data_IF_521739122130
#
_entry.id   IF_521739122130
#
_cell.length_a   1.000
_cell.length_b   1.000
_cell.length_c   1.000
_cell.angle_alpha   90.00
_cell.angle_beta   90.00
_cell.angle_gamma   90.00
#
_symmetry.space_group_name_H-M   'P 1'
#
loop_
_entity.id
_entity.type
_entity.pdbx_description
1 polymer ?
#
# COMPACT_ATOMS: atom_id res chain seq x y z
N UNK A 1 16.35 3.10 8.00
CA UNK A 1 15.35 3.23 8.81
C UNK A 1 14.91 4.83 9.24
N UNK A 2 13.95 4.88 9.49
CA UNK A 2 12.98 6.44 9.68
C UNK A 2 13.13 6.49 10.84
N UNK A 3 14.51 7.64 11.81
CA UNK A 3 14.13 8.27 12.95
C UNK A 3 13.44 9.23 12.64
N UNK A 4 12.21 9.96 12.86
CA UNK A 4 11.70 10.78 12.09
C UNK A 4 9.71 10.57 12.27
N UNK A 5 8.91 11.57 11.86
CA UNK A 5 7.52 11.72 11.83
C UNK A 5 7.20 12.72 11.12
N UNK A 6 6.54 12.35 10.67
CA UNK A 6 5.75 13.46 9.46
C UNK A 6 5.69 14.90 10.06
N UNK A 7 5.92 15.52 9.15
CA UNK A 7 5.65 17.13 9.36
C UNK A 7 5.09 17.68 8.27
N UNK A 8 3.89 18.02 8.31
CA UNK A 8 3.13 19.24 7.61
C UNK A 8 4.29 19.58 6.30
N UNK A 9 5.06 20.82 7.77
CA UNK A 9 6.14 21.79 7.12
C UNK A 9 7.05 21.53 6.39
N UNK A 10 8.04 20.05 6.12
CA UNK A 10 9.10 19.27 6.17
C UNK A 10 8.20 19.03 4.61
N UNK A 11 6.87 18.71 4.29
CA UNK A 11 5.96 18.44 3.39
C UNK A 11 5.94 19.79 2.52
N UNK A 12 5.49 20.40 2.83
CA UNK A 12 5.19 21.76 2.01
C UNK A 12 6.58 22.38 1.64
N UNK A 13 7.69 22.06 2.41
CA UNK A 13 9.29 22.41 1.93
C UNK A 13 9.31 21.36 0.22
N UNK A 14 9.32 20.04 0.53
CA UNK A 14 9.55 19.11 -0.35
C UNK A 14 8.94 19.79 -1.86
N UNK A 15 7.50 19.52 -1.27
CA UNK A 15 6.72 20.18 -2.56
C UNK A 15 7.13 21.35 -3.16
N UNK A 16 7.27 22.05 -2.86
CA UNK A 16 7.86 23.67 -3.13
C UNK A 16 9.38 23.51 -3.91
N UNK A 17 10.34 22.46 -3.99
CA UNK A 17 10.86 22.15 -4.23
C UNK A 17 10.68 21.07 -5.88
N UNK A 18 9.79 20.54 -5.57
CA UNK A 18 8.76 19.90 -6.92
C UNK A 18 8.28 20.18 -7.43
N UNK A 19 8.11 21.89 -7.19
CA UNK A 19 7.67 22.91 -8.31
C UNK A 19 5.94 22.60 -7.98
N UNK A 20 5.24 22.13 -6.72
CA UNK A 20 4.09 21.82 -6.71
C UNK A 20 3.69 22.99 -5.47
N UNK A 21 2.48 23.62 -5.81
CA UNK A 21 1.73 24.23 -4.62
C UNK A 21 1.07 23.47 -3.45
N UNK A 22 0.65 24.01 -2.89
CA UNK A 22 -0.19 23.29 -1.80
C UNK A 22 -1.12 24.23 -1.05
N UNK A 23 -2.25 23.59 -0.90
CA UNK A 23 -3.46 24.29 -0.18
C UNK A 23 -3.42 24.46 1.17
N UNK A 24 -4.48 25.20 1.43
CA UNK A 24 -4.47 25.47 3.10
C UNK A 24 -4.70 24.15 4.16
N UNK A 25 -5.45 23.17 3.25
CA UNK A 25 -5.77 21.82 4.00
C UNK A 25 -4.19 20.56 3.67
N UNK A 26 -3.46 21.36 3.06
CA UNK A 26 -1.95 20.42 2.77
C UNK A 26 -1.69 19.08 1.58
N UNK A 27 -2.96 20.00 1.00
CA UNK A 27 -3.06 19.16 -0.63
C UNK A 27 -1.99 19.41 -1.56
N UNK A 28 -1.83 19.00 -2.41
CA UNK A 28 -1.19 19.62 -3.47
C UNK A 28 -2.29 19.92 -4.20
N UNK A 29 -1.74 21.26 -5.17
CA UNK A 29 -3.06 22.49 -6.19
C UNK A 29 -2.99 21.74 -7.09
N UNK A 30 -4.04 22.06 -8.09
CA UNK A 30 -4.15 21.96 -9.47
C UNK A 30 -4.31 20.51 -9.53
N UNK A 31 -4.74 20.44 -11.52
CA UNK A 31 -5.03 19.31 -11.80
C UNK A 31 -3.55 18.65 -12.73
N UNK A 32 -3.77 17.46 -12.73
CA UNK A 32 -2.59 16.15 -12.77
C UNK A 32 -2.82 15.00 -13.59
N UNK A 33 -2.30 15.12 -14.31
CA UNK A 33 -2.49 13.49 -15.09
C UNK A 33 -1.69 13.06 -13.92
N UNK A 34 -1.87 11.52 -14.31
CA UNK A 34 -0.30 10.60 -13.97
C UNK A 34 0.41 10.91 -14.09
N UNK A 35 1.10 10.81 -15.65
CA UNK A 35 2.19 11.22 -16.28
C UNK A 35 2.76 12.81 -15.45
N UNK A 36 2.21 13.42 -15.19
CA UNK A 36 2.59 14.57 -14.64
C UNK A 36 2.27 14.71 -13.18
N UNK A 37 1.88 13.81 -12.27
CA UNK A 37 2.57 13.50 -11.01
C UNK A 37 3.32 12.50 -10.60
N UNK A 38 3.57 11.49 -11.41
CA UNK A 38 4.56 10.19 -11.15
C UNK A 38 4.85 10.47 -12.58
N UNK A 39 6.78 11.44 -12.53
CA UNK A 39 7.80 11.71 -13.17
C UNK A 39 8.50 10.68 -13.68
N UNK A 40 8.29 9.87 -13.19
CA UNK A 40 9.31 8.13 -12.74
C UNK A 40 9.42 7.78 -14.66
N UNK A 41 10.41 7.42 -15.44
CA UNK A 41 10.41 7.16 -16.62
C UNK A 41 10.74 5.36 -16.69
N UNK A 42 11.27 4.96 -15.78
CA UNK A 42 11.64 3.73 -15.63
C UNK A 42 11.41 3.19 -13.89
N UNK A 43 11.52 2.23 -13.64
CA UNK A 43 11.87 1.19 -11.99
C UNK A 43 12.97 2.34 -11.64
N UNK A 44 12.45 3.05 -10.49
CA UNK A 44 13.80 3.23 -9.60
C UNK A 44 14.44 2.34 -8.81
N UNK A 45 16.08 2.61 -8.84
CA UNK A 45 16.75 1.83 -8.19
C UNK A 45 16.50 1.26 -6.71
N UNK A 46 15.71 2.53 -5.82
CA UNK A 46 15.27 2.48 -4.68
C UNK A 46 13.99 2.02 -4.56
N UNK A 47 13.02 1.63 -5.41
CA UNK A 47 11.77 0.79 -5.82
C UNK A 47 11.88 -0.62 -5.65
N UNK A 48 13.05 -1.17 -6.59
CA UNK A 48 13.42 -2.18 -7.49
C UNK A 48 12.80 -3.47 -5.82
N UNK A 49 12.18 -4.10 -6.50
CA UNK A 49 11.80 -5.46 -5.10
C UNK A 49 13.37 -6.83 -5.57
N UNK A 50 14.25 -6.04 -6.40
CA UNK A 50 15.01 -7.33 -6.90
C UNK A 50 15.63 -7.77 -5.70
N UNK A 51 15.30 -9.04 -5.27
CA UNK A 51 16.45 -9.45 -3.95
C UNK A 51 16.85 -8.26 -2.96
N UNK A 52 15.43 -8.08 -2.32
CA UNK A 52 15.51 -7.05 -1.43
C UNK A 52 14.70 -7.62 -0.43
N UNK A 53 15.39 -7.14 1.39
CA UNK A 53 14.17 -7.61 2.21
C UNK A 53 13.75 -6.32 2.76
N UNK A 54 12.54 -5.84 3.10
CA UNK A 54 12.25 -4.54 3.87
C UNK A 54 12.20 -4.63 5.25
N UNK A 55 12.69 -3.98 5.97
CA UNK A 55 12.34 -4.27 7.68
C UNK A 55 11.58 -3.20 8.12
N UNK A 56 10.45 -3.46 9.32
CA UNK A 56 9.90 -2.25 10.04
C UNK A 56 10.46 -2.79 11.21
N UNK A 57 11.99 -2.04 12.13
CA UNK A 57 12.23 -1.91 13.54
C UNK A 57 11.56 -0.98 14.08
N UNK A 58 11.45 -1.67 15.19
CA UNK A 58 11.23 -0.99 16.62
C UNK A 58 12.60 0.14 16.94
N UNK A 59 12.16 1.27 16.98
CA UNK A 59 13.53 2.34 17.57
C UNK A 59 13.12 2.85 18.69
N UNK A 60 14.15 3.67 19.23
CA UNK A 60 14.09 4.65 20.52
C UNK A 60 13.10 5.59 20.00
N UNK A 61 12.47 6.08 19.05
CA UNK A 61 11.82 7.28 18.59
C UNK A 61 10.09 6.35 18.46
N UNK A 62 10.49 5.17 17.95
CA UNK A 62 9.08 4.51 17.54
C UNK A 62 9.16 3.10 17.86
N UNK A 63 9.04 3.07 19.58
CA UNK A 63 8.89 1.19 20.34
C UNK A 63 8.15 0.44 19.99
N UNK A 64 6.97 0.85 19.14
CA UNK A 64 6.11 0.20 18.98
C UNK A 64 5.21 0.04 17.44
N UNK A 65 6.41 0.05 16.07
CA UNK A 65 5.78 0.29 15.47
C UNK A 65 4.46 -0.57 14.46
N UNK A 66 3.92 0.20 13.86
CA UNK A 66 2.63 -0.30 13.35
C UNK A 66 2.88 -0.06 11.67
N UNK A 67 3.46 -1.44 11.41
CA UNK A 67 3.90 -1.30 9.34
C UNK A 67 2.35 -1.37 8.91
N UNK A 68 2.65 -0.37 8.00
CA UNK A 68 1.15 -0.17 6.93
C UNK A 68 1.44 -0.12 5.92
N UNK A 69 1.21 -1.24 4.98
CA UNK A 69 1.77 -1.60 3.28
C UNK A 69 0.19 -0.63 2.72
N UNK A 70 0.58 0.11 1.76
CA UNK A 70 -0.38 0.95 0.77
C UNK A 70 0.36 0.62 -0.43
N UNK A 71 -0.74 -0.33 -1.07
CA UNK A 71 -0.42 -1.32 -2.52
C UNK A 71 -1.35 -0.88 -3.55
N UNK A 72 -0.92 0.12 -4.12
CA UNK A 72 -1.74 0.57 -5.15
C UNK A 72 -1.57 0.36 -6.79
N UNK A 73 -2.80 -0.15 -7.41
CA UNK A 73 -2.30 0.04 -9.08
C UNK A 73 -2.13 1.29 -9.39
N UNK A 74 -1.20 1.03 -10.50
CA UNK A 74 -0.49 2.23 -10.66
C UNK A 74 -0.84 1.76 -12.85
N UNK A 75 -1.66 0.84 -13.45
CA UNK A 75 -2.00 0.72 -14.17
C UNK A 75 -3.00 1.93 -14.90
N UNK A 76 -3.34 2.10 -16.29
CA UNK A 76 -4.11 3.12 -17.22
C UNK A 76 -5.11 3.70 -16.27
N UNK A 77 -6.51 3.08 -16.07
CA UNK A 77 -7.56 2.75 -15.31
C UNK A 77 -7.35 3.72 -13.72
N UNK A 78 -6.29 3.57 -13.18
CA UNK A 78 -6.14 3.79 -11.67
C UNK A 78 -5.65 5.61 -11.93
N UNK A 79 -5.35 6.13 -12.70
CA UNK A 79 -4.44 7.58 -13.14
C UNK A 79 -5.55 8.38 -12.27
N UNK A 80 -6.79 8.44 -12.50
CA UNK A 80 -7.08 9.82 -11.37
C UNK A 80 -6.86 9.30 -9.70
N UNK A 81 -6.96 7.98 -9.02
CA UNK A 81 -6.97 7.28 -8.46
C UNK A 81 -5.95 7.56 -7.73
N UNK A 82 -4.68 7.41 -8.39
CA UNK A 82 -3.15 7.40 -7.81
C UNK A 82 -2.96 8.92 -8.04
N UNK A 83 -2.86 9.71 -8.81
CA UNK A 83 -3.28 11.05 -8.24
C UNK A 83 -4.33 11.96 -7.20
N UNK A 84 -5.31 11.37 -6.98
CA UNK A 84 -5.84 11.55 -5.96
C UNK A 84 -5.34 11.63 -4.26
N UNK A 85 -4.56 10.00 -4.14
CA UNK A 85 -4.15 9.69 -3.73
C UNK A 85 -2.43 10.39 -3.21
N UNK A 86 -2.11 10.73 -4.31
CA UNK A 86 -0.71 11.42 -4.28
C UNK A 86 -0.49 12.98 -3.68
N UNK A 87 -1.75 13.21 -4.28
CA UNK A 87 -2.50 14.76 -3.61
C UNK A 87 -2.94 14.95 -2.43
N UNK A 88 -3.17 14.35 -1.99
CA UNK A 88 -3.82 14.42 -0.67
C UNK A 88 -2.83 13.38 0.41
N UNK A 89 -1.71 12.65 -0.11
CA UNK A 89 -0.84 12.00 1.06
C UNK A 89 -0.17 12.90 1.97
N UNK A 90 -0.49 14.44 2.10
CA UNK A 90 0.09 15.02 3.40
C UNK A 90 -1.18 15.12 4.42
N UNK A 91 -2.57 15.27 3.56
CA UNK A 91 -3.55 15.02 4.50
C UNK A 91 -3.65 13.70 5.10
N UNK A 92 -3.68 13.01 4.51
CA UNK A 92 -3.88 11.23 5.41
C UNK A 92 -2.61 11.13 6.28
N UNK A 93 -1.59 11.39 5.99
CA UNK A 93 -0.35 11.31 6.74
C UNK A 93 -0.58 12.29 8.05
N UNK A 94 -1.21 13.79 8.42
CA UNK A 94 -1.33 14.37 9.13
C UNK A 94 -2.08 13.93 9.70
N UNK A 95 -3.59 13.74 9.47
CA UNK A 95 -4.73 12.78 10.16
C UNK A 95 -4.58 11.75 10.61
N UNK A 96 -3.62 10.83 10.18
CA UNK A 96 -3.03 9.60 10.92
C UNK A 96 -2.29 10.43 12.40
N UNK A 97 -1.01 10.86 12.04
CA UNK A 97 -0.13 11.06 12.65
C UNK A 97 -0.79 11.84 14.01
N UNK A 98 -1.88 13.01 14.07
CA UNK A 98 -2.76 13.41 15.45
C UNK A 98 -3.07 12.39 15.84
N UNK A 99 -3.38 11.16 15.43
CA UNK A 99 -4.27 9.86 16.69
C UNK A 99 -3.75 8.63 16.41
N UNK A 100 -2.56 8.66 15.56
CA UNK A 100 -1.64 7.30 15.84
C UNK A 100 -0.03 7.74 15.72
N UNK A 101 0.42 7.12 16.70
CA UNK A 101 2.02 7.10 16.79
C UNK A 101 2.33 5.71 16.11
N UNK A 102 4.11 5.50 15.81
CA UNK A 102 4.87 4.59 15.52
C UNK A 102 3.88 4.17 14.40
N UNK A 103 3.10 4.96 13.30
CA UNK A 103 2.88 4.13 12.17
C UNK A 103 4.23 4.40 10.89
N UNK A 104 4.48 3.41 10.48
CA UNK A 104 5.64 3.08 9.39
C UNK A 104 4.91 2.59 7.90
N UNK A 105 5.20 4.01 6.90
CA UNK A 105 4.47 3.50 5.75
C UNK A 105 5.20 2.57 4.24
N UNK A 106 4.90 1.66 3.97
CA UNK A 106 5.35 1.16 3.26
C UNK A 106 4.55 1.46 1.66
N UNK A 107 5.13 1.86 0.53
CA UNK A 107 4.33 2.04 -0.68
C UNK A 107 4.64 1.21 -1.65
N UNK A 108 3.61 0.35 -2.33
CA UNK A 108 3.97 -0.45 -3.34
C UNK A 108 2.90 0.05 -4.35
N UNK A 109 3.77 0.37 -5.96
CA UNK A 109 2.72 0.12 -7.30
C UNK A 109 2.92 -1.16 -7.77
N UNK A 110 1.40 -1.48 -8.03
CA UNK A 110 0.94 -2.93 -8.92
C UNK A 110 0.81 -2.93 -10.25
N UNK A 111 1.26 -3.48 -10.94
CA UNK A 111 0.54 -3.61 -12.13
C UNK A 111 1.01 -5.61 -12.39
N UNK A 112 0.20 -5.64 -13.81
CA UNK A 112 0.06 -7.30 -13.68
C UNK A 112 1.96 -7.65 -14.91
N UNK A 113 1.65 -8.79 -13.98
CA UNK A 113 3.09 -9.56 -13.92
C UNK A 113 2.88 -10.29 -15.45
N UNK A 114 1.64 -10.64 -16.09
CA UNK A 114 2.21 -10.80 -17.26
C UNK A 114 2.33 -10.03 -18.57
N UNK A 115 2.21 -8.67 -18.45
CA UNK A 115 2.38 -7.65 -19.43
C UNK A 115 2.73 -6.37 -18.85
N UNK A 116 3.06 -6.02 -17.21
CA UNK A 116 3.53 -4.74 -17.48
C UNK A 116 5.09 -4.84 -17.82
N UNK A 117 5.70 -3.74 -17.28
CA UNK A 117 7.37 -3.47 -17.31
C UNK A 117 7.75 -3.57 -16.15
N UNK A 118 7.18 -3.17 -15.01
CA UNK A 118 7.60 -3.13 -13.71
C UNK A 118 6.67 -3.21 -13.18
N UNK A 119 6.24 -4.76 -12.98
CA UNK A 119 5.01 -4.97 -12.35
C UNK A 119 4.89 -5.03 -10.66
N UNK A 120 5.67 -4.65 -9.95
CA UNK A 120 6.44 -4.58 -8.67
C UNK A 120 7.35 -3.84 -8.20
N UNK A 121 6.60 -2.69 -7.61
CA UNK A 121 7.86 -1.35 -7.14
C UNK A 121 7.43 -1.57 -5.61
N UNK A 122 8.29 -1.39 -4.92
CA UNK A 122 8.26 -2.03 -3.14
C UNK A 122 9.32 -0.33 -2.83
N UNK A 123 8.70 0.49 -1.91
CA UNK A 123 9.70 1.67 -1.01
C UNK A 123 9.88 0.94 0.15
N UNK A 124 10.87 1.45 0.85
CA UNK A 124 11.20 1.22 2.34
C UNK A 124 10.08 1.68 3.78
N UNK A 125 9.74 0.86 4.30
CA UNK A 125 9.22 1.51 5.36
C UNK A 125 9.38 2.71 5.84
N UNK A 126 8.32 3.98 5.92
CA UNK A 126 9.46 5.06 6.44
C UNK A 126 8.51 6.08 6.99
N UNK A 127 8.36 6.54 8.46
CA UNK A 127 7.43 7.40 9.30
C UNK A 127 7.43 9.37 8.57
N UNK A 128 8.29 9.22 7.86
CA UNK A 128 8.69 11.22 7.48
C UNK A 128 8.58 11.57 6.04
N UNK A 129 8.80 12.65 5.65
CA UNK A 129 9.19 12.87 4.76
C UNK A 129 9.26 12.00 3.15
N UNK A 130 9.94 10.88 3.84
CA UNK A 130 10.74 10.37 3.13
C UNK A 130 10.26 9.38 2.20
N UNK A 131 8.54 9.02 2.92
CA UNK A 131 7.44 8.20 2.15
C UNK A 131 6.76 9.25 0.74
N UNK A 132 7.53 10.73 1.00
CA UNK A 132 6.67 11.44 -0.10
C UNK A 132 7.32 11.47 -1.41
N UNK A 133 9.37 11.22 -0.86
CA UNK A 133 10.65 11.23 -1.82
C UNK A 133 10.02 9.70 -2.69
N UNK A 134 9.59 8.83 -1.73
CA UNK A 134 8.98 7.32 -2.38
C UNK A 134 8.22 7.19 -3.32
N UNK A 135 7.23 7.84 -3.11
CA UNK A 135 6.04 7.96 -3.75
C UNK A 135 6.03 8.83 -5.14
N UNK A 136 7.05 9.60 -4.97
CA UNK A 136 7.59 10.80 -6.10
C UNK A 136 8.50 9.53 -7.15
N UNK A 137 8.91 8.75 -6.96
CA UNK A 137 9.61 7.79 -7.77
C UNK A 137 9.37 6.87 -8.36
N UNK A 138 7.67 6.52 -7.98
CA UNK A 138 7.03 4.94 -8.51
C UNK A 138 6.64 5.82 -10.31
N UNK A 139 7.32 4.76 -10.73
CA UNK A 139 6.80 4.37 -12.51
C UNK A 139 5.75 4.32 -12.16
N UNK A 140 4.47 5.10 -13.66
CA UNK A 140 3.16 4.92 -13.87
C UNK A 140 3.47 4.05 -14.97
N UNK A 141 2.47 3.00 -14.68
CA UNK A 141 3.08 1.91 -16.24
C UNK A 141 1.93 2.52 -17.70
N UNK A 142 0.83 3.34 -16.81
CA UNK A 142 -0.14 3.59 -17.80
C UNK A 142 -0.47 3.26 -19.05
N UNK A 143 -0.21 1.77 -19.17
CA UNK A 143 -0.38 0.53 -19.67
C UNK A 143 -1.97 -0.05 -19.37
N UNK A 144 -2.54 -0.73 -20.05
CA UNK A 144 -3.61 -1.76 -19.78
C UNK A 144 -3.25 -3.17 -20.18
N UNK A 145 -3.05 -4.13 -19.51
CA UNK A 145 -2.87 -5.73 -19.49
C UNK A 145 -4.10 -5.92 -20.75
N UNK A 146 -3.75 -7.18 -21.49
CA UNK A 146 -5.24 -7.64 -22.22
C UNK A 146 -6.10 -8.47 -21.43
N UNK A 147 -6.16 -8.69 -20.21
CA UNK A 147 -6.95 -9.60 -19.18
C UNK A 147 -7.69 -8.37 -18.01
N UNK A 148 -8.28 -9.61 -17.31
CA UNK A 148 -9.10 -8.19 -16.10
C UNK A 148 -8.76 -8.76 -14.70
N UNK A 149 -7.11 -8.50 -14.58
CA UNK A 149 -6.43 -9.27 -13.82
C UNK A 149 -5.58 -8.19 -13.35
N UNK A 150 -5.17 -7.88 -12.12
CA UNK A 150 -3.95 -7.14 -11.73
C UNK A 150 -3.10 -8.13 -10.83
N UNK A 151 -2.49 -7.91 -10.75
CA UNK A 151 -1.25 -8.59 -9.82
C UNK A 151 -1.27 -8.11 -8.25
N UNK A 152 -2.96 -7.94 -7.72
CA UNK A 152 -2.70 -7.35 -6.00
C UNK A 152 -1.66 -8.41 -5.30
N UNK A 153 -2.16 -9.76 -5.80
CA UNK A 153 -1.13 -10.51 -4.85
C UNK A 153 0.16 -11.11 -4.97
N UNK A 154 0.88 -10.07 -5.77
CA UNK A 154 2.09 -9.90 -5.42
C UNK A 154 2.36 -8.81 -3.97
N UNK A 155 1.55 -7.66 -3.65
CA UNK A 155 1.69 -7.36 -2.45
C UNK A 155 1.81 -8.38 -1.36
N UNK A 156 0.57 -9.03 -1.00
CA UNK A 156 0.54 -10.25 -0.21
C UNK A 156 2.13 -11.14 0.11
N UNK A 157 2.52 -11.75 -1.41
CA UNK A 157 3.48 -12.43 -1.29
C UNK A 157 4.08 -11.90 -1.07
N UNK A 158 4.74 -10.35 -1.54
CA UNK A 158 6.11 -9.55 -0.68
C UNK A 158 5.99 -9.57 0.67
N UNK A 159 4.85 -9.02 1.46
CA UNK A 159 4.69 -8.74 2.59
C UNK A 159 5.01 -9.93 3.10
N UNK A 160 4.22 -11.18 2.84
CA UNK A 160 4.60 -12.49 3.64
C UNK A 160 5.94 -12.56 3.56
N UNK A 161 7.14 -12.43 2.41
CA UNK A 161 7.82 -13.52 2.51
C UNK A 161 9.42 -12.77 2.88
N UNK A 162 9.06 -11.25 2.30
CA UNK A 162 10.08 -10.12 1.46
C UNK A 162 10.42 -9.16 2.92
N UNK A 163 9.67 -9.43 3.62
CA UNK A 163 9.52 -8.14 5.06
C UNK A 163 9.77 -8.52 6.50
N UNK A 164 10.30 -8.36 7.42
CA UNK A 164 10.88 -8.44 8.95
C UNK A 164 10.44 -7.27 9.59
N UNK A 165 9.03 -7.96 10.39
CA UNK A 165 8.52 -6.76 10.88
C UNK A 165 8.64 -7.10 12.92
N UNK A 166 8.73 -6.20 13.81
CA UNK A 166 9.11 -6.31 15.05
C UNK A 166 7.92 -6.51 15.80
N UNK A 167 6.84 -5.95 14.87
CA UNK A 167 5.32 -6.07 15.64
C UNK A 167 5.09 -7.76 15.58
N UNK A 168 5.45 -8.50 14.70
CA UNK A 168 5.74 -9.90 14.87
C UNK A 168 6.04 -10.41 16.47
N UNK A 169 7.05 -10.01 16.51
CA UNK A 169 8.18 -10.54 18.30
C UNK A 169 6.65 -10.01 18.92
N UNK A 170 5.90 -8.86 18.76
CA UNK A 170 5.18 -8.99 19.81
C UNK A 170 3.51 -9.53 19.72
N UNK A 171 3.41 -10.42 18.94
CA UNK A 171 2.60 -11.12 18.60
C UNK A 171 1.06 -9.79 18.03
N UNK A 172 1.67 -9.30 17.07
CA UNK A 172 0.44 -8.05 16.14
C UNK A 172 0.88 -8.83 15.44
N UNK A 173 -0.27 -7.93 14.08
CA UNK A 173 0.09 -8.14 12.50
C UNK A 173 0.34 -6.58 12.29
N UNK A 174 0.98 -6.66 11.01
CA UNK A 174 1.04 -5.91 9.92
C UNK A 174 -0.32 -5.27 8.95
N UNK A 175 -0.51 -4.49 8.27
CA UNK A 175 -1.55 -4.54 7.72
C UNK A 175 -1.06 -3.97 6.11
N UNK A 176 -2.12 -4.52 5.23
CA UNK A 176 -1.89 -4.31 3.85
C UNK A 176 -3.29 -3.96 3.50
N UNK A 177 -3.13 -2.76 2.32
CA UNK A 177 -4.16 -2.44 1.67
C UNK A 177 -4.04 -2.47 0.45
N UNK A 178 -4.50 -3.01 -0.41
CA UNK A 178 -4.53 -2.84 -1.99
C UNK A 178 -5.65 -2.09 -2.34
N UNK A 179 -5.28 -0.95 -3.70
CA UNK A 179 -6.26 -0.28 -3.66
C UNK A 179 -6.09 -0.20 -5.46
N UNK A 180 -7.43 -0.76 -6.03
CA UNK A 180 -7.41 -0.90 -7.75
C UNK A 180 -9.09 -0.63 -8.18
N UNK A 181 -8.86 -1.22 -9.62
CA UNK A 181 -9.98 -1.40 -10.12
C UNK A 181 -10.83 -2.59 -10.76
N UNK A 182 -9.44 -3.57 -10.76
CA UNK A 182 -9.96 -4.24 -11.51
C UNK A 182 -9.98 -5.93 -10.15
N UNK A 183 -9.91 -7.14 -10.70
CA UNK A 183 -10.32 -8.87 -10.20
C UNK A 183 -8.89 -9.29 -9.58
N UNK A 184 -8.74 -9.36 -8.45
CA UNK A 184 -7.62 -10.36 -8.08
C UNK A 184 -7.34 -11.54 -8.84
N UNK A 185 -5.80 -11.36 -9.16
CA UNK A 185 -5.03 -12.69 -10.15
C UNK A 185 -5.34 -14.02 -9.44
N UNK A 186 -5.48 -14.58 -10.12
CA UNK A 186 -5.52 -16.11 -9.82
C UNK A 186 -4.15 -17.12 -9.20
N UNK A 187 -3.37 -16.21 -9.30
CA UNK A 187 -1.79 -16.67 -9.60
C UNK A 187 -1.08 -15.81 -9.70
N UNK A 188 0.17 -16.19 -9.18
CA UNK A 188 1.68 -14.77 -9.72
C UNK A 188 2.66 -15.98 -10.84
N UNK A 189 2.57 -15.33 -12.09
CA UNK A 189 3.87 -16.66 -13.04
C UNK A 189 5.02 -16.46 -12.51
N UNK A 190 5.57 -17.81 -12.38
CA UNK A 190 6.58 -18.02 -11.79
C UNK A 190 8.06 -17.55 -12.43
N UNK A 191 7.91 -17.75 -13.59
CA UNK A 191 9.04 -16.68 -14.54
C UNK A 191 9.08 -15.44 -14.35
N UNK A 192 7.49 -14.60 -14.15
CA UNK A 192 8.03 -13.32 -13.94
C UNK A 192 8.37 -12.74 -12.90
N UNK A 193 8.12 -13.92 -11.16
CA UNK A 193 8.14 -13.75 -10.28
C UNK A 193 10.36 -13.65 -10.17
N UNK A 194 10.65 -14.60 -10.94
CA UNK A 194 11.77 -15.09 -11.03
C UNK A 194 12.72 -13.28 -11.47
N UNK A 195 12.36 -12.69 -12.45
CA UNK A 195 12.89 -11.81 -12.84
C UNK A 195 12.24 -10.11 -11.69
N UNK A 196 11.50 -10.70 -11.23
CA UNK A 196 11.08 -9.52 -10.81
C UNK A 196 11.67 -9.48 -8.86
N UNK A 197 11.62 -10.72 -8.55
CA UNK A 197 12.09 -10.49 -6.97
C UNK A 197 12.92 -11.76 -6.45
N UNK A 198 13.63 -12.55 -7.78
CA UNK A 198 14.58 -13.29 -7.48
C UNK A 198 14.24 -14.30 -6.60
N UNK A 199 13.06 -15.20 -7.16
CA UNK A 199 12.39 -16.13 -5.51
C UNK A 199 12.74 -17.89 -6.18
N UNK A 200 13.06 -18.07 -7.34
CA UNK A 200 13.67 -19.03 -8.06
C UNK A 200 12.76 -19.91 -8.32
N UNK A 201 11.46 -19.41 -8.22
CA UNK A 201 10.37 -20.49 -8.68
C UNK A 201 10.22 -20.82 -10.03
N UNK A 202 9.88 -21.62 -10.78
CA UNK A 202 9.91 -22.36 -11.95
C UNK A 202 8.16 -22.21 -11.85
N UNK A 203 7.06 -22.86 -11.22
CA UNK A 203 5.61 -23.20 -11.04
C UNK A 203 5.63 -21.78 -10.33
N UNK A 204 4.05 -21.28 -11.07
CA UNK A 204 3.18 -20.84 -10.88
C UNK A 204 2.53 -20.55 -9.20
N UNK A 205 2.84 -19.41 -8.47
CA UNK A 205 2.57 -19.36 -7.25
C UNK A 205 0.85 -19.12 -7.29
N UNK A 206 -0.32 -19.99 -6.68
CA UNK A 206 -1.45 -19.41 -6.21
C UNK A 206 -1.87 -18.77 -5.16
N UNK A 207 -2.80 -17.69 -5.77
CA UNK A 207 -3.57 -17.17 -4.76
C UNK A 207 -3.76 -17.26 -3.51
N UNK A 208 -4.61 -18.66 -3.00
CA UNK A 208 -4.88 -19.25 -1.90
C UNK A 208 -3.59 -19.43 -1.51
N UNK A 209 -2.36 -20.08 -2.06
CA UNK A 209 -1.44 -20.31 -1.57
C UNK A 209 -1.24 -18.89 -0.31
N UNK A 210 -0.54 -18.02 -1.25
CA UNK A 210 -0.31 -16.72 -1.14
C UNK A 210 -0.89 -16.30 -0.05
N UNK A 211 -1.65 -16.49 0.28
CA UNK A 211 -3.43 -16.08 0.94
C UNK A 211 -3.02 -17.13 2.68
N UNK A 212 -2.68 -17.96 2.34
CA UNK A 212 -2.30 -18.86 3.41
C UNK A 212 -1.36 -18.64 4.05
N UNK A 213 -0.29 -18.17 3.46
CA UNK A 213 1.19 -17.59 3.83
C UNK A 213 1.05 -15.75 4.40
N UNK A 214 -0.08 -15.09 4.47
CA UNK A 214 -0.13 -13.65 4.36
C UNK A 214 -1.08 -13.28 5.75
N UNK A 215 -2.30 -13.83 5.61
CA UNK A 215 -2.95 -14.33 6.33
C UNK A 215 -2.84 -14.05 8.22
N UNK A 216 -2.07 -14.38 8.12
CA UNK A 216 -1.10 -14.58 9.51
C UNK A 216 -0.58 -13.65 10.20
N UNK A 217 0.13 -12.99 9.42
CA UNK A 217 0.78 -11.93 9.02
C UNK A 217 0.57 -10.65 9.41
N UNK A 218 -0.56 -10.28 8.63
CA UNK A 218 -0.90 -9.11 8.12
C UNK A 218 -2.74 -9.09 8.27
N UNK A 219 -3.44 -8.23 8.44
CA UNK A 219 -4.53 -7.53 8.42
C UNK A 219 -4.60 -7.18 7.02
N UNK A 220 -5.62 -7.87 6.22
CA UNK A 220 -5.88 -7.62 4.49
C UNK A 220 -7.16 -6.54 4.36
N UNK A 221 -6.96 -5.91 3.40
CA UNK A 221 -8.01 -5.06 2.93
C UNK A 221 -8.27 -4.57 1.52
N UNK A 222 -9.08 -4.22 0.54
CA UNK A 222 -9.34 -3.83 -0.46
C UNK A 222 -9.90 -3.18 -0.58
N UNK A 223 -9.72 -1.54 -1.25
CA UNK A 223 -10.51 -0.67 -1.55
C UNK A 223 -10.58 -0.87 -3.37
N UNK A 224 -11.58 -1.33 -3.84
CA UNK A 224 -12.55 -1.31 -4.87
C UNK A 224 -12.71 0.31 -5.27
N UNK A 225 -11.81 1.04 -6.46
CA UNK A 225 -12.07 2.05 -6.93
C UNK A 225 -13.24 2.21 -7.86
N UNK A 226 -14.42 2.28 -7.68
CA UNK A 226 -15.14 2.56 -8.40
C UNK A 226 -15.29 3.81 -9.60
N UNK A 227 -14.97 3.64 -10.70
CA UNK A 227 -15.33 4.56 -12.12
C UNK A 227 -16.58 4.89 -12.78
N UNK A 228 -17.16 5.87 -12.85
CA UNK A 228 -18.15 6.40 -13.96
C UNK A 228 -18.80 5.61 -14.91
N UNK A 229 -17.25 4.88 -15.55
CA UNK A 229 -17.03 3.93 -16.66
C UNK A 229 -17.14 3.12 -16.17
N UNK A 230 -17.04 2.28 -15.36
CA UNK A 230 -17.14 0.52 -14.69
C UNK A 230 -18.52 0.34 -14.65
N UNK A 231 -18.74 -0.54 -15.54
CA UNK A 231 -19.94 -1.06 -15.19
C UNK A 231 -20.45 -1.89 -14.04
N UNK A 232 -21.84 -1.76 -13.69
CA UNK A 232 -22.18 -2.20 -12.31
C UNK A 232 -21.70 -4.00 -11.89
N UNK A 233 -21.72 -4.14 -13.20
CA UNK A 233 -21.32 -6.22 -12.87
C UNK A 233 -19.90 -6.31 -12.76
N UNK A 234 -18.79 -5.25 -13.34
CA UNK A 234 -17.02 -5.63 -13.06
C UNK A 234 -17.21 -5.34 -11.20
N UNK A 235 -17.67 -3.84 -10.98
CA UNK A 235 -17.59 -3.90 -9.32
C UNK A 235 -18.21 -4.89 -8.80
N UNK A 236 -19.45 -5.60 -9.05
CA UNK A 236 -19.64 -6.56 -8.16
C UNK A 236 -18.65 -7.83 -8.08
N UNK A 237 -18.10 -8.15 -9.15
CA UNK A 237 -17.33 -9.32 -9.50
C UNK A 237 -15.62 -9.35 -8.54
N UNK A 238 -15.57 -7.98 -8.90
CA UNK A 238 -14.23 -7.37 -8.21
C UNK A 238 -14.27 -7.88 -7.00
N UNK A 239 -15.28 -6.97 -5.80
CA UNK A 239 -15.76 -6.98 -4.32
C UNK A 239 -15.87 -8.66 -4.36
N UNK A 240 -16.77 -10.03 -5.17
CA UNK A 240 -16.19 -11.21 -5.11
C UNK A 240 -15.06 -11.76 -4.83
N UNK A 241 -14.37 -11.50 -5.96
CA UNK A 241 -12.57 -11.89 -6.19
C UNK A 241 -12.00 -11.57 -4.99
N UNK A 242 -11.98 -10.34 -4.46
CA UNK A 242 -11.24 -10.44 -2.97
C UNK A 242 -11.83 -11.36 -1.86
N UNK A 243 -13.38 -11.01 -1.46
CA UNK A 243 -14.28 -11.38 -0.70
C UNK A 243 -13.83 -12.54 0.06
N UNK A 244 -13.91 -13.70 -1.28
CA UNK A 244 -13.53 -14.85 -1.18
C UNK A 244 -12.34 -15.06 -0.07
N UNK A 245 -11.53 -14.30 0.22
CA UNK A 245 -10.10 -14.58 0.51
C UNK A 245 -10.27 -13.29 1.93
N UNK A 246 -10.52 -12.43 1.89
CA UNK A 246 -10.10 -11.66 3.29
C UNK A 246 -11.61 -11.26 3.87
N UNK A 247 -12.53 -12.01 3.28
CA UNK A 247 -14.11 -11.48 3.58
C UNK A 247 -14.69 -10.13 3.49
N UNK A 248 -15.69 -10.35 3.09
CA UNK A 248 -16.51 -9.02 2.75
C UNK A 248 -16.66 -8.09 3.12
N UNK A 249 -16.58 -7.66 4.49
CA UNK A 249 -16.03 -6.30 5.38
C UNK A 249 -14.66 -6.08 4.98
N UNK A 250 -13.46 -6.79 4.34
CA UNK A 250 -12.43 -6.01 4.37
C UNK A 250 -12.36 -5.63 2.73
N UNK A 251 -13.35 -5.79 2.03
CA UNK A 251 -13.43 -4.99 0.75
C UNK A 251 -14.88 -4.07 0.94
N UNK A 252 -14.44 -2.84 0.14
CA UNK A 252 -14.87 -1.62 0.09
C UNK A 252 -15.10 -1.36 -1.17
N UNK A 253 -15.99 -0.89 -1.77
CA UNK A 253 -16.02 0.23 -2.83
C UNK A 253 -15.72 1.66 -2.33
N UNK A 254 -15.04 2.39 -3.12
CA UNK A 254 -14.63 3.54 -3.06
C UNK A 254 -14.85 4.92 -4.32
N UNK A 255 -14.98 6.20 -4.24
CA UNK A 255 -15.15 6.34 -5.22
C UNK A 255 -13.59 7.49 -5.12
N UNK A 256 -13.06 8.27 -5.69
CA UNK A 256 -11.91 8.97 -6.03
C UNK A 256 -11.24 10.04 -4.79
N UNK A 257 -12.83 10.43 -4.64
CA UNK A 257 -13.19 11.63 -3.68
C UNK A 257 -12.96 10.88 -2.19
N UNK A 258 -13.25 9.68 -2.08
CA UNK A 258 -13.28 9.17 -0.61
C UNK A 258 -12.02 8.49 -0.41
N UNK A 259 -11.14 7.96 -1.15
CA UNK A 259 -9.88 6.89 -0.78
C UNK A 259 -9.23 7.28 -0.04
N UNK A 260 -8.86 8.64 0.52
CA UNK A 260 -8.29 9.41 1.43
C UNK A 260 -8.66 9.06 2.45
N UNK A 261 -10.39 9.37 3.02
CA UNK A 261 -10.81 9.41 3.76
C UNK A 261 -10.91 7.40 4.23
N UNK A 262 -11.17 6.66 3.77
CA UNK A 262 -11.24 5.00 3.93
C UNK A 262 -9.57 4.92 4.29
N UNK A 263 -8.90 5.18 3.63
CA UNK A 263 -7.49 4.81 4.16
C UNK A 263 -7.49 5.06 5.28
N UNK A 264 -7.06 6.61 6.18
CA UNK A 264 -7.55 7.06 7.48
C UNK A 264 -8.07 6.05 8.36
N UNK A 265 -9.59 6.12 7.69
CA UNK A 265 -10.37 5.34 8.65
C UNK A 265 -9.43 3.81 9.07
N UNK A 266 -9.23 2.93 7.99
CA UNK A 266 -8.78 1.51 8.21
C UNK A 266 -7.83 1.53 8.98
N UNK A 267 -7.12 2.35 8.74
CA UNK A 267 -6.05 2.34 9.39
C UNK A 267 -5.94 2.86 10.69
N UNK A 268 -6.66 4.06 11.28
CA UNK A 268 -6.95 4.42 12.77
C UNK A 268 -7.38 2.94 13.44
N UNK A 269 -8.57 2.38 12.70
CA UNK A 269 -9.64 1.16 13.30
C UNK A 269 -8.21 0.14 14.06
N UNK A 270 -7.79 0.11 12.72
CA UNK A 270 -6.70 -1.42 12.47
C UNK A 270 -5.61 -0.87 13.69
N UNK A 271 -5.22 0.20 13.97
CA UNK A 271 -3.95 0.88 15.33
C UNK A 271 -4.64 0.62 16.75
N UNK A 272 -5.96 1.20 16.55
CA UNK A 272 -7.08 0.86 18.04
C UNK A 272 -7.14 -0.57 18.32
N UNK A 273 -7.75 -1.05 17.56
CA UNK A 273 -7.64 -2.55 18.08
C UNK A 273 -6.22 -2.98 18.17
N UNK A 274 -5.03 -3.03 17.76
CA UNK A 274 -3.75 -3.60 17.97
C UNK A 274 -3.54 -2.76 19.16
N UNK A 275 -3.69 -1.60 19.79
CA UNK A 275 -3.24 -1.23 21.12
C UNK A 275 -4.56 -1.43 22.05
N UNK A 276 -5.75 -2.20 22.27
CA UNK A 276 -6.59 -2.28 23.07
C UNK A 276 -6.20 -4.16 23.83
N UNK A 277 -5.61 -4.76 22.57
CA UNK A 277 -5.01 -5.67 23.07
C UNK A 277 -3.76 -5.84 23.88
N UNK A 278 -2.88 -4.84 24.11
CA UNK A 278 -2.09 -4.48 25.55
C UNK A 278 -2.49 -4.20 26.52
N UNK A 279 -3.83 -3.87 26.57
CA UNK A 279 -4.54 -3.80 28.20
C UNK A 279 -4.60 -5.11 28.89
N UNK A 280 -4.98 -6.07 28.17
CA UNK A 280 -5.91 -7.14 28.49
C UNK A 280 -4.69 -8.06 28.95
N UNK A 281 -3.54 -8.24 29.07
CA UNK A 281 -2.61 -8.95 29.36
C UNK A 281 -1.91 -8.89 30.69
N UNK A 282 -2.02 -7.56 30.73
CA UNK A 282 -1.81 -6.66 32.20
C UNK A 282 -2.32 -6.94 33.39
N UNK A 283 -3.62 -7.70 33.36
CA UNK A 283 -4.20 -8.16 34.60
C UNK A 283 -4.91 -8.91 35.34
N UNK A 284 -3.72 -9.42 35.60
CA UNK A 284 -3.98 -10.94 36.76
C UNK A 284 -2.80 -11.16 37.31
N UNK A 285 -2.46 -10.55 38.07
CA UNK A 285 -1.79 -10.72 39.47
C UNK A 285 -2.52 -10.76 40.22
N UNK A 286 -3.17 -11.77 40.93
CA UNK A 286 -3.68 -12.36 41.68
C UNK A 286 -2.93 -12.58 42.88
N UNK A 287 -2.95 -12.24 44.41
CA UNK A 287 -2.12 -11.90 45.23
C UNK A 287 -2.85 -13.91 45.77
#
# INVERSE_FOLDING_TARGET
>A
MGGGSWSKAAYVNYSTTMCRAVDLDGSIKGDYSAQEMFKSRCLDKALDPYNVIRECVDTEEHPNTIPVILALDVTGSMGKSAVEIAKKLNVIMTKLYESVKDIEFMIMAIGDFSCDSYPLQVSQFESDIRIAEQLDKVYFEAGGGGNAYESYTAAWLFGARYTKLDCWKRGKKGLIITIGDELINPYLPGSSLNHVICEGHQANVETSDIYEEVKDKYELYHLNCISTSSGRRGEVDNVKSFAKYIGKQNVMNVTVEEISDKIVGIITDFAMNNSENVISDSGAISW
#
